data_IF_807308882785
#
_entry.id   IF_807308882785
#
_cell.length_a   1.000
_cell.length_b   1.000
_cell.length_c   1.000
_cell.angle_alpha   90.00
_cell.angle_beta   90.00
_cell.angle_gamma   90.00
#
_symmetry.space_group_name_H-M   'P 1'
#
loop_
_entity.id
_entity.type
_entity.pdbx_description
1 polymer ?
#
# COMPACT_ATOMS: atom_id res chain seq x y z
N UNK A 1 12.67 10.21 -18.90
CA UNK A 1 13.09 11.86 -18.72
C UNK A 1 12.09 12.53 -17.51
N UNK A 2 10.76 12.45 -18.27
CA UNK A 2 9.69 13.68 -17.36
C UNK A 2 9.76 12.77 -15.99
N UNK A 3 9.56 11.31 -15.86
CA UNK A 3 9.67 11.01 -14.18
C UNK A 3 10.77 11.13 -13.03
N UNK A 4 11.78 11.29 -14.00
CA UNK A 4 13.39 11.26 -12.86
C UNK A 4 13.01 12.79 -12.74
N UNK A 5 12.87 14.03 -13.55
CA UNK A 5 12.88 15.30 -13.38
C UNK A 5 11.91 15.62 -12.27
N UNK A 6 10.70 14.97 -12.08
CA UNK A 6 9.57 15.16 -11.31
C UNK A 6 10.11 14.29 -10.03
N UNK A 7 10.87 13.74 -10.10
CA UNK A 7 11.13 13.07 -8.74
C UNK A 7 12.22 13.39 -7.93
N UNK A 8 13.27 14.31 -8.66
CA UNK A 8 13.90 15.70 -8.14
C UNK A 8 13.52 16.10 -7.47
N UNK A 9 11.89 16.81 -7.50
CA UNK A 9 11.37 17.68 -6.84
C UNK A 9 10.24 17.43 -5.82
N UNK A 10 10.35 16.16 -5.91
CA UNK A 10 9.99 15.41 -4.52
C UNK A 10 10.67 15.39 -3.21
N UNK A 11 11.87 16.46 -3.13
CA UNK A 11 12.14 16.89 -2.08
C UNK A 11 11.72 17.51 -0.49
N UNK A 12 10.45 17.76 -1.18
CA UNK A 12 9.50 17.97 0.05
C UNK A 12 8.96 16.68 0.77
N UNK A 13 7.94 17.09 1.94
CA UNK A 13 8.30 16.09 3.20
C UNK A 13 7.93 15.05 2.67
N UNK A 14 6.88 14.80 1.44
CA UNK A 14 6.07 13.57 0.65
C UNK A 14 6.29 14.04 -0.47
N UNK A 15 5.86 12.61 -1.70
CA UNK A 15 5.81 12.88 -3.25
C UNK A 15 4.09 13.94 -2.83
N UNK A 16 4.90 14.70 -4.09
CA UNK A 16 3.46 15.84 -4.62
C UNK A 16 2.87 15.05 -5.54
N UNK A 17 1.42 15.37 -5.72
CA UNK A 17 0.61 14.73 -6.54
C UNK A 17 0.65 14.59 -7.94
N UNK A 18 1.72 15.03 -8.81
CA UNK A 18 2.29 14.87 -10.02
C UNK A 18 3.25 14.25 -9.74
N UNK A 19 4.30 14.01 -9.25
CA UNK A 19 5.20 12.84 -9.01
C UNK A 19 4.34 11.74 -8.84
N UNK A 20 3.14 11.70 -8.05
CA UNK A 20 2.02 10.11 -8.13
C UNK A 20 1.58 9.77 -9.41
N UNK A 21 0.69 10.51 -10.00
CA UNK A 21 -0.20 11.05 -11.42
C UNK A 21 1.02 10.04 -11.94
N UNK A 22 2.62 11.03 -12.44
CA UNK A 22 3.93 10.26 -13.49
C UNK A 22 3.69 8.92 -13.08
N UNK A 23 3.97 8.53 -11.72
CA UNK A 23 4.23 7.14 -11.44
C UNK A 23 2.65 5.99 -12.08
N UNK A 24 1.59 7.12 -11.92
CA UNK A 24 0.04 5.86 -12.16
C UNK A 24 0.64 5.81 -13.61
N UNK A 25 0.73 7.21 -14.75
CA UNK A 25 1.04 6.95 -16.10
C UNK A 25 2.14 6.04 -16.55
N UNK A 26 2.83 5.64 -15.40
CA UNK A 26 4.11 4.65 -15.73
C UNK A 26 3.33 2.71 -15.64
N UNK A 27 1.82 2.97 -15.18
CA UNK A 27 1.59 1.30 -14.67
C UNK A 27 2.25 0.97 -13.21
N UNK A 28 3.19 1.19 -13.12
CA UNK A 28 4.07 0.69 -12.40
C UNK A 28 3.17 -0.11 -10.81
N UNK A 29 2.40 0.00 -9.99
CA UNK A 29 0.99 -0.05 -9.70
C UNK A 29 0.67 -1.40 -9.90
N UNK A 30 0.40 -1.67 -10.85
CA UNK A 30 -0.17 -3.12 -11.62
C UNK A 30 0.87 -4.34 -12.08
N UNK A 31 2.15 -4.03 -11.82
CA UNK A 31 3.35 -5.08 -12.09
C UNK A 31 3.11 -6.33 -10.98
N UNK A 32 2.63 -6.00 -9.77
CA UNK A 32 2.37 -7.12 -9.17
C UNK A 32 1.04 -7.93 -8.80
N UNK A 33 0.00 -6.89 -9.87
CA UNK A 33 -1.49 -7.42 -9.55
C UNK A 33 -1.44 -8.66 -10.74
N UNK A 34 -1.94 -9.92 -10.46
CA UNK A 34 -2.57 -10.94 -10.92
C UNK A 34 -3.05 -10.86 -12.48
N UNK A 35 -2.69 -11.65 -13.66
CA UNK A 35 -2.62 -10.89 -14.81
C UNK A 35 -4.58 -11.54 -15.36
N UNK A 36 -4.76 -12.60 -14.30
CA UNK A 36 -6.71 -12.46 -14.26
C UNK A 36 -7.60 -11.23 -13.94
N UNK A 37 -6.67 -10.37 -13.63
CA UNK A 37 -7.22 -9.02 -13.04
C UNK A 37 -6.28 -7.76 -13.93
N UNK A 38 -5.97 -8.26 -15.23
CA UNK A 38 -5.21 -7.15 -16.04
C UNK A 38 -4.34 -6.81 -15.50
N UNK A 39 -3.45 -7.10 -14.46
CA UNK A 39 -1.99 -7.07 -14.01
C UNK A 39 -1.11 -7.79 -15.20
N UNK A 40 0.74 -7.32 -14.62
CA UNK A 40 1.68 -7.91 -15.49
C UNK A 40 1.90 -9.26 -14.75
N UNK A 41 1.45 -9.42 -13.50
CA UNK A 41 2.16 -10.61 -12.63
C UNK A 41 3.77 -10.68 -12.77
N UNK A 42 4.46 -9.75 -12.86
CA UNK A 42 5.89 -9.26 -12.79
C UNK A 42 7.05 -10.58 -11.86
N UNK A 43 8.24 -11.00 -12.43
CA UNK A 43 8.99 -11.13 -11.23
C UNK A 43 9.76 -10.20 -10.35
N UNK A 44 9.84 -10.69 -8.71
CA UNK A 44 10.87 -10.31 -7.96
C UNK A 44 12.04 -9.52 -8.63
N UNK A 45 12.46 -10.15 -9.40
CA UNK A 45 13.70 -9.16 -10.23
C UNK A 45 13.61 -8.11 -10.87
N UNK A 46 12.54 -8.12 -11.94
CA UNK A 46 12.14 -7.04 -12.34
C UNK A 46 11.26 -5.51 -11.25
N UNK A 47 10.64 -6.46 -10.69
CA UNK A 47 10.49 -5.28 -8.78
C UNK A 47 11.85 -4.35 -8.61
N UNK A 48 12.94 -5.66 -8.20
CA UNK A 48 14.12 -4.87 -7.70
C UNK A 48 14.59 -3.78 -9.22
N UNK A 49 14.85 -4.23 -10.03
CA UNK A 49 15.04 -3.46 -11.07
C UNK A 49 14.23 -1.70 -11.14
N UNK A 50 12.90 -1.91 -11.05
CA UNK A 50 12.26 -0.77 -10.61
C UNK A 50 12.51 0.37 -9.76
N UNK A 51 12.85 -0.65 -8.82
CA UNK A 51 12.43 0.43 -7.22
C UNK A 51 14.65 0.85 -8.08
N UNK A 52 15.72 -0.18 -8.24
CA UNK A 52 16.85 0.59 -8.00
C UNK A 52 16.52 2.07 -8.76
N UNK A 53 16.07 1.85 -10.43
CA UNK A 53 16.15 3.26 -10.85
C UNK A 53 15.47 4.57 -10.32
N UNK A 54 14.03 3.97 -9.42
CA UNK A 54 13.38 4.81 -8.73
C UNK A 54 14.37 5.41 -7.50
N UNK A 55 15.16 4.76 -6.76
CA UNK A 55 15.90 5.03 -6.03
C UNK A 55 16.83 5.85 -6.21
N UNK A 56 17.87 5.54 -7.82
CA UNK A 56 18.55 6.50 -7.60
C UNK A 56 17.88 7.99 -8.22
N UNK A 57 17.05 8.27 -8.27
CA UNK A 57 16.60 9.65 -8.55
C UNK A 57 16.00 9.63 -7.07
N UNK A 58 15.36 9.02 -6.78
CA UNK A 58 15.05 9.80 -4.82
C UNK A 58 14.36 8.62 -4.47
N UNK A 59 14.85 8.52 -3.16
CA UNK A 59 14.91 7.15 -2.06
C UNK A 59 13.64 7.08 -1.75
N UNK A 60 13.47 8.22 -1.10
CA UNK A 60 11.76 8.21 -0.55
C UNK A 60 10.93 7.88 -0.97
N UNK A 61 10.57 8.43 -2.36
CA UNK A 61 9.69 8.55 -3.60
C UNK A 61 10.06 6.69 -3.87
N UNK A 62 11.04 6.29 -3.93
CA UNK A 62 11.03 5.12 -4.59
C UNK A 62 10.65 4.22 -3.30
N UNK A 63 10.86 4.20 -2.26
CA UNK A 63 10.16 3.81 -1.02
C UNK A 63 8.63 3.97 -0.89
N UNK A 64 8.06 4.60 -1.05
CA UNK A 64 6.41 4.91 -0.76
C UNK A 64 6.19 4.28 -2.05
N UNK A 65 7.01 4.16 -3.27
CA UNK A 65 5.93 3.70 -4.59
C UNK A 65 6.16 2.11 -4.38
N UNK A 66 7.43 1.36 -4.46
CA UNK A 66 7.73 0.15 -4.18
C UNK A 66 7.35 -0.26 -3.03
N UNK A 67 6.69 0.03 -2.06
CA UNK A 67 6.25 -0.13 -0.67
C UNK A 67 4.37 -0.62 -1.01
N UNK A 68 4.09 0.37 -2.35
CA UNK A 68 2.50 0.51 -2.54
C UNK A 68 2.23 -0.87 -3.77
N UNK A 69 3.58 -0.71 -4.59
CA UNK A 69 3.63 -2.14 -5.86
C UNK A 69 3.85 -3.49 -4.87
N UNK A 70 4.73 -3.73 -3.82
CA UNK A 70 4.46 -4.72 -2.91
C UNK A 70 3.17 -5.20 -2.43
N UNK A 71 2.29 -4.55 -2.28
CA UNK A 71 0.77 -4.50 -1.23
C UNK A 71 -0.01 -5.30 -2.45
N UNK A 72 0.09 -5.00 -3.81
CA UNK A 72 -0.72 -5.39 -4.83
C UNK A 72 -0.47 -7.05 -4.78
N UNK A 73 0.87 -7.67 -4.75
CA UNK A 73 1.17 -9.23 -4.30
C UNK A 73 0.24 -9.68 -2.95
N UNK A 74 0.50 -8.21 -2.18
CA UNK A 74 0.05 -8.64 -0.91
C UNK A 74 -1.41 -9.40 -0.71
N UNK A 75 -2.71 -8.49 -1.78
CA UNK A 75 -3.74 -8.68 -2.03
C UNK A 75 -3.95 -9.97 -2.49
N UNK A 76 -2.83 -10.00 -3.28
CA UNK A 76 -2.88 -11.27 -4.40
C UNK A 76 -2.93 -12.47 -3.53
N UNK A 77 -2.44 -12.63 -1.90
CA UNK A 77 -2.43 -13.57 -1.41
C UNK A 77 -3.79 -14.03 -0.47
N UNK A 78 -4.79 -12.63 -0.17
CA UNK A 78 -6.19 -12.79 0.29
C UNK A 78 -6.98 -14.03 -0.13
N UNK A 79 -8.24 -14.43 0.36
CA UNK A 79 -9.15 -15.10 -0.41
C UNK A 79 -9.18 -15.00 -1.29
N UNK A 80 -10.08 -15.59 -2.40
CA UNK A 80 -10.29 -15.38 -3.88
C UNK A 80 -11.43 -13.70 -3.84
N UNK A 81 -12.86 -14.14 -3.24
CA UNK A 81 -13.61 -13.27 -2.89
C UNK A 81 -13.15 -12.08 -2.52
N UNK A 82 -12.23 -11.87 -1.65
CA UNK A 82 -12.05 -10.12 -1.98
C UNK A 82 -11.14 -9.95 -2.37
N UNK A 83 -10.29 -10.80 -3.38
CA UNK A 83 -9.51 -10.26 -4.61
C UNK A 83 -10.78 -9.76 -5.90
N UNK A 84 -11.35 -10.24 -5.96
CA UNK A 84 -12.61 -10.22 -7.23
C UNK A 84 -12.90 -9.01 -6.41
N UNK A 85 -13.69 -9.06 -5.05
CA UNK A 85 -13.80 -7.54 -5.04
C UNK A 85 -13.40 -6.05 -4.98
N UNK A 86 -12.16 -6.31 -4.72
CA UNK A 86 -11.24 -5.47 -5.02
C UNK A 86 -10.43 -4.80 -6.51
N UNK A 87 -9.86 -5.92 -6.72
CA UNK A 87 -9.95 -5.77 -8.57
C UNK A 87 -10.62 -5.56 -9.49
N UNK A 88 -12.03 -6.27 -8.76
CA UNK A 88 -12.86 -6.76 -10.32
C UNK A 88 -13.32 -4.83 -10.47
N UNK A 89 -13.04 -3.80 -9.29
CA UNK A 89 -13.44 -2.92 -9.68
C UNK A 89 -12.04 -1.69 -9.57
N UNK A 90 -11.07 -1.81 -9.23
CA UNK A 90 -10.01 -1.61 -9.40
C UNK A 90 -8.67 -1.74 -9.65
N UNK A 91 -7.92 -1.57 -10.96
CA UNK A 91 -6.89 -2.45 -11.46
C UNK A 91 -5.73 -2.28 -10.94
N UNK A 92 -5.71 -1.55 -9.47
CA UNK A 92 -4.26 -1.56 -8.23
C UNK A 92 -5.17 -0.81 -7.35
N UNK A 93 -4.20 -0.74 -6.02
CA UNK A 93 -4.48 -0.38 -4.70
C UNK A 93 -3.40 0.53 -4.47
N UNK A 94 -3.73 1.54 -3.87
CA UNK A 94 -2.49 2.30 -3.26
C UNK A 94 -2.53 2.03 -1.67
N UNK A 95 -2.07 1.32 -1.18
CA UNK A 95 -2.36 1.24 0.14
C UNK A 95 -0.93 1.02 0.89
N UNK A 96 -0.94 1.74 2.59
CA UNK A 96 0.13 1.32 3.40
C UNK A 96 0.15 0.24 3.73
N UNK A 97 1.06 -0.43 4.40
CA UNK A 97 0.90 -1.65 5.37
C UNK A 97 1.68 -2.18 6.80
N UNK A 98 0.86 -2.34 7.94
CA UNK A 98 1.24 -2.26 9.51
C UNK A 98 1.11 -3.33 9.78
N UNK A 99 1.92 -4.18 9.58
CA UNK A 99 1.90 -5.73 10.17
C UNK A 99 1.90 -5.80 11.54
N UNK A 100 2.26 -4.99 11.89
CA UNK A 100 1.97 -5.11 13.64
C UNK A 100 0.89 -5.05 14.38
N UNK A 101 0.29 -6.19 15.30
CA UNK A 101 -1.06 -6.09 15.78
C UNK A 101 -1.15 -5.35 16.99
N UNK A 102 -1.42 -4.07 16.32
CA UNK A 102 -2.03 -3.18 17.36
C UNK A 102 -3.40 -2.66 17.85
N UNK A 103 -4.37 -3.67 16.48
CA UNK A 103 -5.43 -3.44 16.93
C UNK A 103 -6.39 -4.66 17.34
N UNK A 104 -7.60 -4.46 17.44
CA UNK A 104 -8.15 -5.85 17.67
C UNK A 104 -9.19 -5.87 16.76
N UNK A 105 -9.65 -6.98 15.85
CA UNK A 105 -10.77 -7.33 15.16
C UNK A 105 -11.85 -8.59 15.68
N UNK A 106 -12.78 -7.63 16.23
CA UNK A 106 -14.07 -7.95 16.49
C UNK A 106 -15.30 -8.46 15.75
N UNK A 107 -15.67 -9.65 15.22
CA UNK A 107 -16.60 -10.44 14.74
C UNK A 107 -17.47 -9.50 14.42
N UNK A 108 -18.04 -9.49 13.45
CA UNK A 108 -19.68 -8.70 12.91
C UNK A 108 -20.57 -9.20 12.16
N UNK A 109 -21.87 -9.18 11.73
CA UNK A 109 -22.21 -9.20 10.54
C UNK A 109 -21.79 -9.31 9.53
N UNK A 110 -21.17 -9.53 8.47
CA UNK A 110 -20.64 -9.52 7.36
C UNK A 110 -19.08 -9.25 7.22
N UNK A 111 -18.14 -9.18 8.74
CA UNK A 111 -17.37 -9.13 8.34
C UNK A 111 -16.45 -8.30 9.74
N UNK A 112 -15.82 -7.84 9.74
CA UNK A 112 -14.67 -7.41 11.42
C UNK A 112 -14.92 -5.89 11.93
N UNK A 113 -15.39 -5.09 12.81
CA UNK A 113 -14.91 -4.11 13.54
C UNK A 113 -13.65 -4.28 13.86
N UNK A 114 -12.85 -2.96 13.10
CA UNK A 114 -11.33 -2.96 13.49
C UNK A 114 -11.30 -1.75 14.64
N UNK A 115 -10.60 -1.72 16.08
CA UNK A 115 -10.45 -1.06 16.47
C UNK A 115 -8.72 -0.83 17.01
N UNK A 116 -8.18 0.20 16.65
CA UNK A 116 -7.10 0.45 16.94
C UNK A 116 -5.88 1.35 16.71
N UNK A 117 -4.60 1.88 16.68
CA UNK A 117 -4.05 2.78 16.07
C UNK A 117 -2.81 2.56 15.97
N UNK A 118 -2.51 2.60 14.67
CA UNK A 118 -1.37 1.65 14.13
C UNK A 118 -0.34 2.99 13.56
N UNK A 119 0.96 3.15 13.21
CA UNK A 119 1.97 3.31 13.08
C UNK A 119 3.10 3.05 11.96
N UNK A 120 3.68 4.25 10.90
CA UNK A 120 4.15 3.83 10.00
C UNK A 120 3.48 3.66 8.64
N UNK A 121 2.34 4.25 8.39
CA UNK A 121 1.26 4.16 7.26
C UNK A 121 1.94 4.83 5.66
N UNK A 122 3.65 3.83 5.13
CA UNK A 122 4.14 3.96 4.14
C UNK A 122 3.11 4.78 3.35
N UNK A 123 2.97 5.82 2.70
CA UNK A 123 2.31 6.08 1.16
C UNK A 123 0.76 6.70 1.23
N UNK A 124 0.22 6.69 3.12
CA UNK A 124 -1.04 7.30 3.55
C UNK A 124 -1.71 8.13 3.13
N UNK A 125 -1.19 9.04 2.49
CA UNK A 125 -1.17 10.45 1.95
C UNK A 125 -2.30 10.42 0.79
N UNK A 126 -1.52 9.20 -0.29
CA UNK A 126 -2.05 9.00 -1.29
C UNK A 126 -2.92 7.81 -1.31
N UNK A 127 -3.13 6.85 0.11
CA UNK A 127 -3.81 5.65 -0.38
C UNK A 127 -5.63 5.92 -0.72
N UNK A 128 -5.64 4.91 -1.00
CA UNK A 128 -7.12 4.53 -1.41
C UNK A 128 -7.68 3.92 -0.42
N UNK A 129 -7.06 2.62 -0.01
CA UNK A 129 -6.84 1.57 0.81
C UNK A 129 -6.08 0.99 1.73
N UNK A 130 -6.25 0.88 3.25
CA UNK A 130 -5.27 0.38 3.96
C UNK A 130 -4.69 -0.79 4.14
N UNK A 131 -4.04 -1.48 4.35
CA UNK A 131 -3.99 -3.14 4.85
C UNK A 131 -3.14 -2.69 6.30
N UNK A 132 -4.02 -3.54 7.97
CA UNK A 132 -3.28 -3.71 8.92
C UNK A 132 -3.74 -5.16 9.70
N UNK A 133 -2.68 -5.16 10.55
CA UNK A 133 -2.19 -5.92 11.17
C UNK A 133 -3.45 -5.85 12.65
N UNK A 134 -3.61 -7.09 12.95
CA UNK A 134 -4.67 -6.90 13.88
C UNK A 134 -5.01 -8.31 15.39
N UNK A 135 -5.40 -8.49 16.13
CA UNK A 135 -5.64 -9.90 16.99
C UNK A 135 -7.45 -10.20 16.18
N UNK A 136 -7.41 -11.12 16.11
CA UNK A 136 -8.67 -11.83 15.99
C UNK A 136 -9.29 -12.38 17.22
N UNK A 137 -10.74 -11.35 17.71
CA UNK A 137 -11.02 -12.06 18.94
C UNK A 137 -12.28 -13.49 18.83
N UNK A 138 -12.60 -14.62 19.88
CA UNK A 138 -13.54 -14.92 19.50
C UNK A 138 -12.56 -16.29 18.91
N UNK A 139 -11.19 -16.15 18.86
CA UNK A 139 -10.80 -17.14 18.71
C UNK A 139 -9.71 -17.80 20.17
N UNK A 140 -8.81 -19.61 20.11
CA UNK A 140 -8.49 -19.70 20.57
C UNK A 140 -7.45 -20.55 20.23
N UNK A 141 -6.00 -20.17 19.82
CA UNK A 141 -5.51 -19.44 20.28
C UNK A 141 -6.16 -17.95 19.26
N UNK A 142 -5.68 -16.59 19.62
CA UNK A 142 -5.90 -15.35 19.10
C UNK A 142 -5.34 -15.82 17.55
N UNK A 143 -5.67 -14.76 16.42
CA UNK A 143 -5.11 -15.46 15.48
C UNK A 143 -4.72 -13.99 14.68
N UNK A 144 -3.43 -13.51 14.21
CA UNK A 144 -2.84 -12.43 13.68
C UNK A 144 -3.59 -12.73 12.27
N UNK A 145 -4.37 -11.42 12.24
CA UNK A 145 -4.62 -11.41 10.49
C UNK A 145 -4.48 -10.22 9.85
N UNK A 146 -4.02 -10.09 8.40
CA UNK A 146 -4.10 -8.89 8.01
C UNK A 146 -5.72 -8.45 7.66
N UNK A 147 -5.85 -7.33 7.65
CA UNK A 147 -6.84 -6.70 7.03
C UNK A 147 -7.11 -5.89 6.19
N UNK A 148 -7.88 -5.34 5.38
CA UNK A 148 -7.56 -4.44 3.88
C UNK A 148 -9.15 -4.19 4.44
N UNK A 149 -9.19 -2.51 4.00
CA UNK A 149 -10.39 -1.77 3.97
C UNK A 149 -10.39 -0.10 3.90
N UNK A 150 -11.00 0.80 2.92
CA UNK A 150 -11.01 2.06 2.33
C UNK A 150 -10.69 2.93 3.25
N UNK A 151 -9.75 3.42 2.74
CA UNK A 151 -8.67 4.62 3.26
C UNK A 151 -10.12 5.38 3.85
N UNK A 152 -11.56 6.33 3.29
CA UNK A 152 -12.80 6.73 4.12
C UNK A 152 -13.13 6.17 5.18
N UNK A 153 -12.77 4.99 5.98
CA UNK A 153 -12.86 4.15 7.24
C UNK A 153 -11.91 4.21 8.01
N UNK A 154 -11.18 5.48 8.10
CA UNK A 154 -10.00 5.38 8.68
C UNK A 154 -9.49 7.12 9.00
N UNK A 155 -9.13 7.41 10.36
CA UNK A 155 -8.53 8.72 10.17
C UNK A 155 -7.09 8.93 10.24
N UNK A 156 -6.65 9.39 8.96
CA UNK A 156 -5.30 9.86 8.73
C UNK A 156 -4.32 10.77 9.45
N UNK A 157 -3.49 10.48 10.83
CA UNK A 157 -2.86 11.39 11.19
C UNK A 157 -1.44 11.59 10.51
N UNK A 158 -1.61 13.21 10.23
CA UNK A 158 -0.11 13.69 9.58
C UNK A 158 0.90 13.23 10.72
N UNK A 159 1.40 12.56 11.09
CA UNK A 159 2.24 12.71 12.55
C UNK A 159 3.95 12.54 12.14
N UNK A 160 4.30 12.14 11.08
CA UNK A 160 5.82 11.83 10.66
C UNK A 160 6.79 13.46 10.14
N UNK A 161 7.33 13.93 11.10
CA UNK A 161 8.45 14.84 10.86
C UNK A 161 9.90 14.71 10.64
N UNK A 162 9.54 13.66 10.70
CA UNK A 162 11.55 13.09 9.94
C UNK A 162 12.34 13.60 9.33
N UNK A 163 13.92 13.67 9.12
CA UNK A 163 14.53 14.19 8.36
C UNK A 163 14.93 13.36 6.87
N UNK A 164 14.55 12.33 6.67
CA UNK A 164 14.55 11.07 5.84
C UNK A 164 13.56 10.32 5.37
N UNK A 165 13.33 10.29 4.93
CA UNK A 165 12.32 8.72 4.46
C UNK A 165 10.89 9.27 4.40
N UNK A 166 10.76 10.95 3.62
CA UNK A 166 9.75 11.71 3.84
C UNK A 166 8.66 11.64 2.85
N UNK A 167 8.02 10.63 2.63
CA UNK A 167 6.86 9.51 1.66
C UNK A 167 5.51 8.92 2.49
#
# INVERSE_FOLDING_TARGET
HNLITRLTEARLRKPVDEVMKAVEETQAYRYFVPKKYGGFEFSLLGFMEIGMSLGAADISTAWVITFCMEHNWLLSLYNQEAQEDIFGQYPYIIAPGALAPKGIATPVEGGYRLTGRWQWGTGVMHANWVMIGAMTEGQAPPELCMYILPIEQVEVIDSWQMSGMAG
#
